data_IF_214586418177
#
_entry.id   IF_214586418177
#
_cell.length_a   1.000
_cell.length_b   1.000
_cell.length_c   1.000
_cell.angle_alpha   90.00
_cell.angle_beta   90.00
_cell.angle_gamma   90.00
#
_symmetry.space_group_name_H-M   'P 1'
#
loop_
_entity.id
_entity.type
_entity.pdbx_description
1 polymer ?
#
# COMPACT_ATOMS: atom_id res chain seq x y z
N UNK A 1 0.46 5.12 -17.71
CA UNK A 1 1.68 4.86 -18.42
C UNK A 1 1.56 3.17 -18.68
N UNK A 2 2.44 2.77 -19.50
CA UNK A 2 2.85 1.79 -19.84
C UNK A 2 3.49 0.68 -19.57
N UNK A 3 3.18 -0.36 -18.75
CA UNK A 3 4.34 -1.47 -18.19
C UNK A 3 5.69 -1.47 -18.59
N UNK A 4 6.87 -1.57 -18.50
CA UNK A 4 7.72 -1.84 -19.39
C UNK A 4 8.43 -3.33 -19.45
N UNK A 5 7.26 -3.60 -18.16
CA UNK A 5 7.90 -5.32 -18.80
C UNK A 5 6.76 -6.09 -19.79
N UNK A 6 5.96 -5.45 -19.46
CA UNK A 6 4.66 -6.36 -20.25
C UNK A 6 3.58 -5.62 -21.36
N UNK A 7 4.31 -4.32 -21.87
CA UNK A 7 3.67 -3.38 -22.47
C UNK A 7 1.92 -3.15 -22.08
N UNK A 8 1.45 -3.45 -20.89
CA UNK A 8 -0.20 -3.02 -20.52
C UNK A 8 -0.28 -1.93 -20.18
N UNK A 9 -1.38 -1.32 -20.42
CA UNK A 9 -1.60 0.06 -19.64
C UNK A 9 -1.94 -0.51 -18.06
N UNK A 10 -1.42 0.74 -17.26
CA UNK A 10 -1.49 0.64 -16.11
C UNK A 10 -3.55 1.13 -15.80
N UNK A 11 -3.74 0.31 -14.97
CA UNK A 11 -5.29 0.89 -14.49
C UNK A 11 -5.44 1.23 -12.90
N UNK A 12 -6.55 2.47 -12.48
CA UNK A 12 -5.95 2.70 -10.97
C UNK A 12 -7.12 1.49 -10.82
N UNK A 13 -6.53 0.87 -8.98
CA UNK A 13 -6.85 0.51 -8.35
C UNK A 13 -7.01 0.23 -7.17
N UNK A 14 -7.55 -0.90 -6.18
CA UNK A 14 -6.84 -0.80 -5.43
C UNK A 14 -5.87 -2.35 -4.40
N UNK A 15 -5.28 -1.99 -3.71
CA UNK A 15 -3.98 -3.32 -2.76
C UNK A 15 -4.75 -3.41 -1.07
N UNK A 16 -3.78 -4.34 -0.64
CA UNK A 16 -3.93 -4.44 0.18
C UNK A 16 -1.95 -4.54 0.58
N UNK A 17 -1.72 -3.45 1.40
CA UNK A 17 -0.40 -3.31 1.54
C UNK A 17 -0.24 -4.03 2.78
N UNK A 18 1.33 -5.15 2.65
CA UNK A 18 1.59 -6.17 4.00
C UNK A 18 3.21 -5.72 4.47
N UNK A 19 3.39 -4.82 5.59
CA UNK A 19 4.46 -4.40 5.52
C UNK A 19 4.68 -5.06 7.20
N UNK A 20 5.93 -6.25 7.04
CA UNK A 20 6.34 -6.56 8.03
C UNK A 20 8.05 -6.00 8.62
N UNK A 21 7.44 -6.14 9.80
CA UNK A 21 8.91 -4.97 10.57
C UNK A 21 9.08 -6.08 11.56
N UNK A 22 9.20 -7.09 11.28
CA UNK A 22 9.74 -8.24 12.05
C UNK A 22 9.06 -8.80 13.55
N UNK A 23 8.74 -7.49 14.45
CA UNK A 23 8.31 -7.61 15.61
C UNK A 23 6.87 -7.27 15.11
N UNK A 24 6.70 -6.60 14.60
CA UNK A 24 4.28 -6.44 13.90
C UNK A 24 4.60 -6.73 12.28
N UNK A 25 3.05 -6.99 12.32
CA UNK A 25 2.69 -6.72 10.90
C UNK A 25 2.07 -6.62 10.78
N UNK A 26 1.81 -5.31 10.08
CA UNK A 26 1.24 -3.91 9.28
C UNK A 26 0.20 -4.69 8.31
N UNK A 27 -1.01 -4.41 8.42
CA UNK A 27 -1.56 -4.64 7.31
C UNK A 27 -2.65 -3.04 6.52
N UNK A 28 -2.29 -2.84 5.68
CA UNK A 28 -2.75 -1.46 5.28
C UNK A 28 -3.61 -2.18 4.43
N UNK A 29 -5.23 -1.67 4.28
CA UNK A 29 -6.34 -1.82 2.95
C UNK A 29 -6.54 -1.07 2.51
N UNK A 30 -7.09 -1.34 1.44
CA UNK A 30 -7.88 -0.56 0.08
C UNK A 30 -6.57 0.69 0.00
N UNK A 31 -5.79 0.84 -0.52
CA UNK A 31 -4.04 1.46 -1.15
C UNK A 31 -4.54 1.50 -2.15
N UNK A 32 -4.69 2.88 -2.96
CA UNK A 32 -5.03 3.01 -4.27
C UNK A 32 -3.45 3.23 -4.75
N UNK A 33 -3.75 2.05 -6.20
CA UNK A 33 -2.71 1.82 -6.67
C UNK A 33 -2.34 1.78 -8.14
N UNK A 34 -1.83 1.68 -8.67
CA UNK A 34 -2.00 1.45 -10.51
C UNK A 34 -1.83 0.09 -10.63
N UNK A 35 -2.37 -1.09 -11.21
CA UNK A 35 -2.32 -2.23 -11.60
C UNK A 35 -2.12 -2.48 -13.13
N UNK A 36 -1.43 -3.18 -13.65
CA UNK A 36 -0.95 -3.92 -14.71
C UNK A 36 -1.79 -5.23 -14.82
N UNK A 37 -2.86 -5.05 -16.11
CA UNK A 37 -3.72 -6.41 -16.26
C UNK A 37 -2.95 -7.53 -16.84
N UNK A 38 -1.78 -7.63 -17.15
CA UNK A 38 -1.19 -8.80 -17.58
C UNK A 38 0.11 -9.18 -16.71
N UNK A 39 1.14 -8.04 -15.90
CA UNK A 39 2.05 -8.40 -15.02
C UNK A 39 1.84 -8.63 -13.64
N UNK A 40 0.35 -8.38 -13.31
CA UNK A 40 -0.08 -8.13 -12.06
C UNK A 40 1.02 -7.40 -11.16
N UNK A 41 1.70 -6.28 -11.69
CA UNK A 41 2.63 -5.24 -10.76
C UNK A 41 1.56 -4.29 -10.22
N UNK A 42 2.01 -3.81 -9.30
CA UNK A 42 1.43 -2.57 -8.43
C UNK A 42 2.16 -1.91 -8.38
N UNK A 43 1.77 -0.46 -8.82
CA UNK A 43 3.01 0.71 -9.04
C UNK A 43 2.17 1.54 -8.21
N UNK A 44 2.87 2.20 -6.83
CA UNK A 44 2.80 3.27 -5.94
C UNK A 44 2.98 4.93 -6.65
N UNK A 45 2.14 5.82 -6.15
CA UNK A 45 2.55 6.97 -6.62
C UNK A 45 3.25 7.67 -5.43
N UNK A 46 4.06 9.16 -5.88
CA UNK A 46 4.95 8.67 -4.70
C UNK A 46 4.16 9.93 -3.38
N UNK A 47 2.88 10.59 -3.93
CA UNK A 47 1.57 10.77 -2.47
C UNK A 47 0.96 9.80 -2.32
N UNK A 48 0.78 8.15 -2.04
CA UNK A 48 0.52 7.41 -1.93
C UNK A 48 1.44 6.88 -0.67
N UNK A 49 2.88 7.08 -1.18
CA UNK A 49 3.71 6.40 -0.62
C UNK A 49 4.33 6.78 0.62
N UNK A 50 4.22 8.32 0.49
CA UNK A 50 4.46 9.22 1.60
C UNK A 50 3.20 9.09 1.99
N UNK A 51 2.09 8.92 2.07
CA UNK A 51 0.75 8.75 3.10
C UNK A 51 0.79 7.37 3.87
N UNK A 52 1.49 6.57 3.24
CA UNK A 52 1.77 5.37 3.52
C UNK A 52 2.51 5.08 4.66
N UNK A 53 3.98 5.73 4.68
CA UNK A 53 5.19 6.02 5.60
C UNK A 53 4.69 6.95 7.29
N UNK A 54 3.50 7.81 6.60
CA UNK A 54 2.33 8.36 7.92
C UNK A 54 2.65 7.40 8.44
N UNK A 55 1.25 6.34 7.84
CA UNK A 55 0.49 5.44 8.59
C UNK A 55 1.29 4.28 9.33
N UNK A 56 2.49 3.87 8.70
CA UNK A 56 3.15 3.36 9.43
C UNK A 56 3.88 3.68 10.41
N UNK A 57 4.45 5.17 10.37
CA UNK A 57 5.05 5.76 11.70
C UNK A 57 4.08 6.07 13.18
N UNK A 58 2.54 6.06 12.61
CA UNK A 58 1.42 6.15 13.45
C UNK A 58 1.36 4.96 14.13
N UNK A 59 1.22 3.78 13.25
CA UNK A 59 1.06 2.59 14.01
C UNK A 59 2.43 2.38 15.02
N UNK A 60 3.37 2.30 14.48
CA UNK A 60 4.88 2.03 15.44
C UNK A 60 4.29 2.66 16.70
N UNK A 61 4.00 3.97 16.71
CA UNK A 61 3.83 4.81 18.17
C UNK A 61 2.88 4.44 18.74
N UNK A 62 1.85 3.58 18.05
CA UNK A 62 0.70 2.84 19.00
C UNK A 62 0.73 1.26 19.00
N UNK A 63 1.89 0.55 18.64
CA UNK A 63 1.70 -0.66 18.69
C UNK A 63 2.24 -1.15 20.16
N UNK A 64 0.95 -1.80 20.99
CA UNK A 64 0.94 -3.05 21.39
C UNK A 64 0.73 -4.73 20.20
N UNK A 65 1.78 -4.75 19.66
CA UNK A 65 1.60 -6.25 19.20
C UNK A 65 1.13 -7.06 17.91
N UNK A 66 -0.46 -5.83 17.75
CA UNK A 66 -0.89 -6.14 16.65
C UNK A 66 -2.40 -5.12 16.76
N UNK A 67 -1.93 -4.53 15.04
CA UNK A 67 -3.45 -3.20 14.57
C UNK A 67 -3.33 -3.16 13.24
N UNK A 68 -4.66 -3.33 13.05
CA UNK A 68 -5.07 -3.57 11.71
C UNK A 68 -5.83 -1.87 11.25
N UNK A 69 -5.20 -0.89 10.05
CA UNK A 69 -6.13 -0.02 10.45
C UNK A 69 -6.77 0.04 9.02
N UNK A 70 -7.70 0.85 8.99
CA UNK A 70 -8.17 1.20 7.65
C UNK A 70 -8.09 2.31 7.12
N UNK A 71 -7.47 2.13 5.57
CA UNK A 71 -6.69 3.36 5.01
C UNK A 71 -8.02 4.64 4.96
N UNK A 72 -9.49 4.41 4.23
CA UNK A 72 -10.29 5.02 4.10
C UNK A 72 -11.14 5.51 5.64
N UNK A 73 -10.34 5.48 6.76
CA UNK A 73 -10.96 5.94 7.83
C UNK A 73 -10.02 6.89 8.74
N UNK A 74 -8.65 7.48 8.09
CA UNK A 74 -7.73 7.73 8.80
C UNK A 74 -7.56 9.14 8.22
N UNK A 75 -8.24 9.77 8.89
CA UNK A 75 -8.57 11.52 8.55
C UNK A 75 -7.44 12.38 8.33
#
# INVERSE_FOLDING_TARGET
MVCMICGANAEKGFTTDVTDMGDCLIIVRNVPCYKYEKCNEVLYTADVVAHLEKIVEMAKQLMREVSIIDYGKVA
#
